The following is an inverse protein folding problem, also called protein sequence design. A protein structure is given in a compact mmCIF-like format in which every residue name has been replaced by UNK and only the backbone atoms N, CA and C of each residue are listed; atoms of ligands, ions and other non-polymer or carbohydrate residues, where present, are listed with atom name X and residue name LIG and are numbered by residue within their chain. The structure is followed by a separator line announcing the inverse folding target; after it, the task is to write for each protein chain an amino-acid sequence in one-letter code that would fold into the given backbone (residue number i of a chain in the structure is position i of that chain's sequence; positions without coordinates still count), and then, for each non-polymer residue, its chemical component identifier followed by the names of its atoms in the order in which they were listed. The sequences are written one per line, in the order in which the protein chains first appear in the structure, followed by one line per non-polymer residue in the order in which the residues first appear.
data_IF_518893396788
#
_entry.id   IF_518893396788
#
_cell.length_a   1.000
_cell.length_b   1.000
_cell.length_c   1.000
_cell.angle_alpha   90.00
_cell.angle_beta   90.00
_cell.angle_gamma   90.00
#
_symmetry.space_group_name_H-M   'P 1'
#
loop_
_entity.id
_entity.type
_entity.pdbx_description
1 polymer ?
#
# COMPACT_ATOMS: atom_id res chain seq x y z
N UNK A 1 2.96 -2.45 2.93
CA UNK A 1 1.73 -1.39 2.61
C UNK A 1 1.85 -0.76 1.35
N UNK A 2 3.12 -0.13 1.37
CA UNK A 2 3.24 0.68 -0.06
C UNK A 2 3.34 -0.13 -1.27
N UNK A 3 3.68 -1.22 -1.22
CA UNK A 3 3.95 -2.33 -2.35
C UNK A 3 2.55 -3.09 -2.70
N UNK A 4 1.97 -3.44 -1.97
CA UNK A 4 0.37 -3.66 -1.88
C UNK A 4 -0.44 -2.75 -2.34
N UNK A 5 -0.12 -0.87 -2.38
CA UNK A 5 -1.45 -0.43 -2.80
C UNK A 5 -0.64 -0.04 -4.25
N UNK A 6 0.59 -0.44 -4.53
CA UNK A 6 0.36 -0.19 -5.75
C UNK A 6 0.36 -1.38 -6.86
N UNK A 7 0.14 -2.60 -6.29
CA UNK A 7 -0.49 -3.55 -7.03
C UNK A 7 -2.27 -3.56 -7.37
N UNK A 8 -2.48 -2.69 -6.15
CA UNK A 8 -4.02 -2.77 -5.97
C UNK A 8 -4.11 -1.61 -7.11
N UNK A 9 -3.76 -0.57 -7.50
CA UNK A 9 -4.18 0.65 -8.34
C UNK A 9 -3.35 0.73 -9.76
N UNK A 10 -2.02 0.00 -9.32
CA UNK A 10 -1.27 0.14 -10.71
C UNK A 10 -1.26 -0.90 -11.67
N UNK A 11 -1.93 -2.21 -11.27
CA UNK A 11 -0.96 -3.48 -12.01
C UNK A 11 -2.26 -3.78 -12.97
N UNK A 12 -3.41 -3.59 -13.01
CA UNK A 12 -4.27 -3.83 -13.57
C UNK A 12 -5.15 -2.50 -13.80
N UNK A 13 -4.74 -1.76 -14.54
CA UNK A 13 -5.69 -0.52 -14.39
C UNK A 13 -7.39 -0.51 -13.77
N UNK A 14 -7.53 0.24 -12.68
CA UNK A 14 -9.04 -1.19 -11.77
C UNK A 14 -10.04 -0.17 -13.12
N UNK A 15 -11.33 -1.24 -13.01
CA UNK A 15 -12.06 -0.75 -13.87
C UNK A 15 -13.10 0.29 -13.42
N UNK A 16 -13.12 1.09 -12.41
CA UNK A 16 -13.22 2.10 -12.39
C UNK A 16 -12.70 3.86 -13.12
N UNK A 17 -13.65 4.58 -13.54
CA UNK A 17 -13.39 5.86 -14.10
C UNK A 17 -12.21 6.72 -13.87
N UNK A 18 -11.03 6.67 -13.18
CA UNK A 18 -10.05 7.33 -12.33
C UNK A 18 -9.76 8.17 -13.32
N UNK A 19 -9.50 9.21 -13.09
CA UNK A 19 -8.61 10.30 -13.71
C UNK A 19 -6.97 9.97 -13.86
N UNK A 20 -6.75 9.55 -14.88
CA UNK A 20 -5.55 8.79 -15.73
C UNK A 20 -4.35 9.52 -15.43
N UNK A 21 -4.50 10.88 -15.21
CA UNK A 21 -3.08 11.58 -15.11
C UNK A 21 -2.77 11.38 -13.22
N UNK A 22 -3.83 11.73 -12.78
CA UNK A 22 -3.85 11.17 -11.70
C UNK A 22 -3.63 9.93 -10.74
N UNK A 23 -3.94 8.99 -11.26
CA UNK A 23 -3.55 7.94 -11.13
C UNK A 23 -2.09 7.77 -11.33
N UNK A 24 -1.57 7.99 -12.73
CA UNK A 24 -0.15 7.75 -13.48
C UNK A 24 0.97 8.51 -12.32
N UNK A 25 0.53 10.03 -11.71
CA UNK A 25 1.32 10.65 -10.65
C UNK A 25 1.31 9.87 -9.77
N UNK A 26 0.46 8.92 -8.72
CA UNK A 26 0.22 8.34 -7.20
C UNK A 26 0.89 7.12 -7.78
N UNK A 27 0.74 6.53 -9.22
CA UNK A 27 2.10 5.08 -9.42
C UNK A 27 3.22 5.43 -9.83
N UNK A 28 3.58 6.49 -10.21
CA UNK A 28 4.97 7.27 -9.81
C UNK A 28 5.46 7.81 -8.59
N UNK A 29 4.72 7.98 -8.18
CA UNK A 29 5.21 8.23 -6.67
C UNK A 29 5.58 6.99 -5.69
N UNK A 30 4.59 6.31 -6.06
CA UNK A 30 4.62 5.33 -4.90
C UNK A 30 5.69 4.51 -5.39
N UNK A 31 5.88 4.42 -6.46
CA UNK A 31 7.12 3.74 -7.53
C UNK A 31 8.58 4.10 -6.46
N UNK A 32 8.70 5.38 -6.84
CA UNK A 32 10.07 6.46 -6.46
C UNK A 32 9.58 5.88 -4.46
N UNK A 33 8.72 5.92 -3.68
CA UNK A 33 8.79 5.21 -2.64
C UNK A 33 9.67 4.04 -2.56
N UNK A 34 8.89 3.00 -3.24
CA UNK A 34 8.85 1.93 -3.27
C UNK A 34 10.85 1.57 -3.30
N UNK A 35 11.21 2.55 -4.22
CA UNK A 35 12.68 2.56 -4.25
C UNK A 35 13.70 2.86 -3.16
N UNK A 36 13.09 3.89 -2.63
CA UNK A 36 13.74 4.71 -1.86
C UNK A 36 13.51 3.77 -0.24
N UNK A 37 12.46 2.49 0.00
CA UNK A 37 12.54 2.10 1.16
C UNK A 37 13.45 0.69 0.74
N UNK A 38 13.67 0.12 -0.62
CA UNK A 38 14.31 -0.74 -1.24
C UNK A 38 15.91 -0.58 -1.00
N UNK A 39 16.34 0.94 -0.93
CA UNK A 39 17.69 1.30 -1.07
C UNK A 39 17.77 1.59 0.65
N UNK A 40 16.83 1.66 1.43
CA UNK A 40 17.43 1.80 2.83
C UNK A 40 18.36 0.75 3.26
N UNK A 41 19.30 0.98 3.83
CA UNK A 41 20.25 -0.51 4.52
C UNK A 41 19.37 -1.36 5.56
N UNK A 42 19.10 -2.17 5.27
CA UNK A 42 18.35 -3.50 6.31
C UNK A 42 20.04 -3.74 7.18
N UNK A 43 19.95 -2.57 8.13
CA UNK A 43 20.82 -2.89 9.37
C UNK A 43 19.91 -4.23 10.01
N UNK A 44 20.74 -5.23 9.55
CA UNK A 44 20.67 -6.90 10.08
C UNK A 44 21.26 -6.73 11.72
N UNK A 45 20.63 -6.42 12.01
CA UNK A 45 20.65 -6.67 13.89
C UNK A 45 20.71 -7.88 14.05
N UNK A 46 21.43 -8.75 13.69
CA UNK A 46 21.67 -10.20 14.12
C UNK A 46 20.72 -11.12 13.90
N UNK A 47 19.88 -11.15 12.83
CA UNK A 47 18.55 -12.25 12.93
C UNK A 47 18.87 -12.66 11.20
N UNK A 48 19.99 -13.09 10.84
CA UNK A 48 20.41 -14.00 9.83
C UNK A 48 20.04 -15.86 10.61
N UNK A 49 17.90 -15.48 10.53
CA UNK A 49 17.82 -17.75 11.00
C UNK A 49 16.82 -16.72 10.74
N UNK A 50 15.66 -16.59 10.17
CA UNK A 50 14.67 -16.97 10.00
C UNK A 50 13.98 -16.63 8.35
N UNK A 51 13.88 -17.28 7.09
CA UNK A 51 12.97 -16.67 5.94
C UNK A 51 11.53 -16.13 7.18
N UNK A 52 11.83 -14.85 7.51
CA UNK A 52 10.16 -14.52 7.56
C UNK A 52 9.31 -13.64 6.54
N UNK A 53 9.17 -15.26 5.97
CA UNK A 53 8.32 -16.03 5.29
C UNK A 53 6.31 -15.86 6.13
N UNK A 54 6.64 -14.33 7.39
CA UNK A 54 5.44 -14.30 7.95
C UNK A 54 5.92 -12.54 7.40
N UNK A 55 5.77 -12.28 5.95
CA UNK A 55 5.52 -11.27 5.76
C UNK A 55 4.15 -10.94 6.07
N UNK A 56 3.22 -10.41 6.98
CA UNK A 56 2.35 -10.21 7.58
C UNK A 56 1.09 -10.79 7.03
N UNK A 57 1.05 -11.55 7.98
CA UNK A 57 -0.80 -12.48 7.39
C UNK A 57 -1.59 -11.26 8.04
N UNK A 58 -1.45 -10.30 8.66
CA UNK A 58 -2.46 -9.53 8.69
C UNK A 58 -2.56 -8.59 7.71
N UNK A 59 -1.51 -8.08 7.26
CA UNK A 59 -1.30 -7.14 6.13
C UNK A 59 -2.05 -7.76 4.59
N UNK A 60 -1.48 -8.94 4.53
CA UNK A 60 -2.18 -9.78 3.51
C UNK A 60 -3.82 -10.11 3.60
N UNK A 61 -4.08 -10.62 4.84
CA UNK A 61 -5.59 -10.82 5.15
C UNK A 61 -6.33 -9.03 4.76
N UNK A 62 -5.74 -8.22 5.07
CA UNK A 62 -6.30 -6.91 5.43
C UNK A 62 -6.79 -6.74 3.20
N UNK A 63 -6.05 -6.54 2.71
CA UNK A 63 -5.89 -6.67 0.96
C UNK A 63 -6.70 -7.66 0.78
N UNK A 64 -6.54 -8.73 0.74
CA UNK A 64 -7.26 -10.03 0.51
C UNK A 64 -8.91 -9.40 0.44
N UNK A 65 -9.30 -8.94 1.47
CA UNK A 65 -10.70 -8.32 2.12
C UNK A 65 -11.03 -7.51 1.21
N UNK A 66 -9.86 -6.91 0.85
CA UNK A 66 -10.45 -5.44 -0.51
C UNK A 66 -10.81 -6.06 -1.32
N UNK A 67 -10.06 -6.97 -1.51
CA UNK A 67 -10.21 -7.46 -3.33
C UNK A 67 -11.49 -8.41 -2.98
N UNK A 68 -11.63 -9.07 -2.17
CA UNK A 68 -13.22 -9.69 -2.39
C UNK A 68 -14.21 -8.85 -2.07
N UNK A 69 -14.22 -7.86 -1.20
CA UNK A 69 -15.18 -6.82 -1.27
C UNK A 69 -15.17 -5.97 -2.25
N UNK A 70 -14.19 -5.93 -3.42
CA UNK A 70 -14.51 -4.80 -4.51
C UNK A 70 -15.11 -6.24 -5.47
N UNK A 71 -14.81 -7.36 -5.38
CA UNK A 71 -15.80 -8.61 -6.56
C UNK A 71 -16.59 -8.37 -5.77
N UNK A 72 -17.77 -8.57 -4.71
CA UNK A 72 -19.13 -8.11 -4.24
C UNK A 72 -19.63 -7.61 -4.86
N UNK A 73 -18.79 -5.86 -5.06
CA UNK A 73 -19.29 -5.12 -5.20
C UNK A 73 -18.91 -4.45 -6.78
N UNK A 74 -18.95 -5.59 -7.46
CA UNK A 74 -18.87 -5.71 -9.10
C UNK A 74 -18.04 -4.34 -9.36
N UNK A 75 -16.83 -4.10 -8.77
CA UNK A 75 -15.52 -3.05 -8.64
C UNK A 75 -16.59 -1.50 -9.65
N UNK A 76 -17.76 -1.80 -8.34
CA UNK A 76 -18.62 0.05 -8.83
C UNK A 76 -17.88 1.10 -8.27
N UNK A 77 -18.35 2.11 -8.55
CA UNK A 77 -17.77 3.66 -8.18
C UNK A 77 -17.74 3.72 -6.96
N UNK A 78 -18.72 2.92 -6.10
CA UNK A 78 -19.18 3.68 -4.78
C UNK A 78 -18.20 2.90 -3.83
N UNK A 79 -17.78 1.69 -4.08
CA UNK A 79 -16.81 0.43 -3.60
C UNK A 79 -15.59 1.10 -3.83
N UNK A 80 -14.92 1.60 -5.21
CA UNK A 80 -13.58 2.68 -5.46
C UNK A 80 -13.20 3.49 -3.98
N UNK A 81 -14.55 4.40 -3.87
CA UNK A 81 -14.13 5.77 -3.69
C UNK A 81 -14.36 4.86 -1.76
N UNK A 82 -14.79 3.88 -1.52
CA UNK A 82 -14.78 2.93 -0.02
C UNK A 82 -13.36 3.28 -0.21
N UNK A 83 -12.75 2.07 -0.85
CA UNK A 83 -11.50 1.92 -0.91
C UNK A 83 -10.55 2.73 -0.92
N UNK A 84 -11.01 3.57 -1.51
CA UNK A 84 -9.42 5.14 -1.63
C UNK A 84 -9.99 5.72 -0.34
N UNK A 85 -10.38 5.73 0.54
CA UNK A 85 -10.83 6.09 1.44
C UNK A 85 -10.46 5.60 2.93
N UNK A 86 -10.52 4.34 2.61
CA UNK A 86 -9.67 3.50 3.77
C UNK A 86 -8.14 3.40 3.20
N UNK A 87 -7.72 3.46 2.25
CA UNK A 87 -6.21 2.88 2.21
C UNK A 87 -5.70 4.86 2.33
N UNK A 88 -6.27 5.84 1.80
CA UNK A 88 -6.06 6.92 2.15
C UNK A 88 -5.68 7.82 3.82
N UNK A 89 -6.49 7.00 5.08
CA UNK A 89 -6.68 6.51 6.06
C UNK A 89 -5.22 6.20 6.80
N UNK A 90 -5.23 4.86 5.57
CA UNK A 90 -3.88 3.87 6.12
C UNK A 90 -2.45 4.72 5.86
N UNK A 91 -2.14 5.13 5.20
CA UNK A 91 -1.12 6.13 4.60
C UNK A 91 -1.29 7.46 5.48
N UNK A 92 -2.61 8.17 5.48
CA UNK A 92 -2.10 9.50 6.56
C UNK A 92 -1.69 8.75 7.69
N UNK A 93 -1.72 7.36 8.72
CA UNK A 93 -1.80 6.76 10.09
C UNK A 93 -0.08 6.81 9.75
N UNK A 94 0.72 6.02 8.54
CA UNK A 94 1.47 5.78 8.07
C UNK A 94 2.59 7.38 8.10
N UNK A 95 2.26 8.64 7.68
CA UNK A 95 2.95 9.65 8.07
C UNK A 95 2.96 9.99 9.27
N UNK A 96 1.88 9.78 9.93
CA UNK A 96 1.84 10.38 11.45
C UNK A 96 3.16 9.14 12.13
N UNK A 97 2.95 7.95 11.96
CA UNK A 97 3.71 6.88 12.67
C UNK A 97 5.11 7.71 12.21
N UNK A 98 5.88 7.60 10.71
CA UNK A 98 7.45 8.07 10.30
C UNK A 98 7.67 9.32 11.32
N UNK A 99 6.59 10.42 11.31
CA UNK A 99 7.20 12.03 12.16
C UNK A 99 7.67 11.47 13.22
N UNK A 100 6.60 10.61 14.26
CA UNK A 100 7.02 9.99 15.72
C UNK A 100 8.08 9.16 15.27
N UNK A 101 8.73 8.45 14.85
CA UNK A 101 9.66 7.81 14.51
C UNK A 101 11.16 8.93 14.36
N UNK A 102 10.89 10.09 13.86
CA UNK A 102 11.91 11.38 13.19
C UNK A 102 11.90 12.10 14.48
N UNK A 103 11.13 12.10 15.39
CA UNK A 103 11.32 13.03 16.50
C UNK A 103 11.69 11.99 17.65
N UNK A 104 11.94 10.96 17.88
CA UNK A 104 12.68 9.80 18.96
C UNK A 104 14.05 9.71 18.31
N UNK A 105 14.79 10.60 17.10
CA UNK A 105 15.95 10.43 16.50
C UNK A 105 16.84 11.63 17.21
#
# INVERSE_FOLDING_TARGET
MTQKVFHLFCTDMSSATWNMTLLDELCLGLSEQLNDLEACPLQEAGLAETPLMHEDSTLRTYFQRISLYLQDKNHSPCAWEMVRAEIGRSFFSSTILQERIRRRK
#
